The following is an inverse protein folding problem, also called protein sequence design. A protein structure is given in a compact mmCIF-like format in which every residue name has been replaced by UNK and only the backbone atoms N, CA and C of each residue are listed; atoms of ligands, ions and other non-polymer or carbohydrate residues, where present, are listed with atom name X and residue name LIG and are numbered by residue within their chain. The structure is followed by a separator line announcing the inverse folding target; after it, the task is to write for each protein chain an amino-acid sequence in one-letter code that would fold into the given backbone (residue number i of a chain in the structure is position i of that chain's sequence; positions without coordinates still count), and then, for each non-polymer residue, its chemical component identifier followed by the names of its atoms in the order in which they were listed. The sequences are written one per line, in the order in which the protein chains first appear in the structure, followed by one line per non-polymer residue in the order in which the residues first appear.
data_IF_578003303465
#
_entry.id   IF_578003303465
#
_cell.length_a   1.000
_cell.length_b   1.000
_cell.length_c   1.000
_cell.angle_alpha   90.00
_cell.angle_beta   90.00
_cell.angle_gamma   90.00
#
_symmetry.space_group_name_H-M   'P 1'
#
loop_
_entity.id
_entity.type
_entity.pdbx_description
1 polymer ?
#
# COMPACT_ATOMS: atom_id res chain seq x y z
N UNK A 1 -11.95 9.19 2.22
CA UNK A 1 -11.41 9.02 1.23
C UNK A 1 -10.19 8.86 1.35
N UNK A 2 -9.48 7.93 -0.04
CA UNK A 2 -8.32 7.74 0.39
C UNK A 2 -7.20 8.15 -0.57
N UNK A 3 -6.22 9.44 -0.82
CA UNK A 3 -5.88 9.44 -2.20
C UNK A 3 -4.07 8.83 -2.41
N UNK A 4 -4.62 7.69 -3.07
CA UNK A 4 -2.96 6.69 -2.66
C UNK A 4 -3.57 5.01 -3.69
N UNK A 5 -2.81 4.62 -3.98
CA UNK A 5 -3.26 3.12 -3.64
C UNK A 5 -1.75 2.25 -3.96
N UNK A 6 -1.00 2.37 -2.95
CA UNK A 6 -0.21 1.80 -2.42
C UNK A 6 -0.21 0.74 -0.66
N UNK A 7 0.81 -0.03 -0.38
CA UNK A 7 0.53 -0.63 1.00
C UNK A 7 -0.22 -0.89 1.85
N UNK A 8 -0.02 0.70 2.45
CA UNK A 8 -0.38 1.09 3.63
C UNK A 8 -1.89 2.19 2.82
N UNK A 9 -2.14 2.26 1.73
CA UNK A 9 -3.60 3.32 1.49
C UNK A 9 -4.32 2.09 1.47
N UNK A 10 -3.96 0.55 0.94
CA UNK A 10 -4.88 -0.58 0.93
C UNK A 10 -5.34 -1.37 2.80
N UNK A 11 -4.28 -1.26 3.16
CA UNK A 11 -4.74 -1.67 5.08
C UNK A 11 -5.30 -0.82 5.76
N UNK A 12 -4.95 1.05 5.32
CA UNK A 12 -6.21 1.64 6.09
C UNK A 12 -7.44 1.18 5.35
N UNK A 13 -7.62 1.22 3.93
CA UNK A 13 -8.96 0.87 3.23
C UNK A 13 -9.63 -0.68 3.77
N UNK A 14 -8.83 -1.64 3.73
CA UNK A 14 -9.16 -2.61 4.74
C UNK A 14 -9.79 -2.70 6.53
N UNK A 15 -9.26 -1.81 7.03
CA UNK A 15 -9.86 -1.51 8.20
C UNK A 15 -10.93 -0.65 8.54
N UNK A 16 -10.55 0.09 7.51
CA UNK A 16 -11.86 0.92 6.99
C UNK A 16 -13.19 0.43 6.64
N UNK A 17 -13.19 -1.04 6.13
CA UNK A 17 -14.17 -1.58 5.81
C UNK A 17 -14.50 -2.71 6.95
N UNK A 18 -13.28 -2.97 7.80
CA UNK A 18 -13.92 -3.53 8.84
C UNK A 18 -14.47 -2.75 10.20
N UNK A 19 -14.42 -1.64 10.07
CA UNK A 19 -15.08 -0.88 11.37
C UNK A 19 -16.35 -0.23 10.22
N UNK A 20 -17.09 0.64 11.31
CA UNK A 20 -18.65 1.12 11.23
C UNK A 20 -18.18 2.27 10.23
N UNK A 21 -17.35 2.44 9.34
CA UNK A 21 -17.30 3.31 8.07
C UNK A 21 -18.62 3.15 6.98
N UNK A 22 -19.19 4.75 7.15
CA UNK A 22 -20.20 4.70 5.99
C UNK A 22 -19.79 4.54 4.59
N UNK A 23 -18.68 4.93 4.22
CA UNK A 23 -18.12 4.74 2.65
C UNK A 23 -17.03 5.21 2.55
N UNK A 24 -16.40 3.80 1.80
CA UNK A 24 -14.59 3.98 1.77
C UNK A 24 -14.64 4.51 0.04
N UNK A 25 -14.05 4.90 -0.21
CA UNK A 25 -13.13 5.50 -1.96
C UNK A 25 -12.12 5.35 -1.99
N UNK A 26 -11.10 4.57 -3.11
CA UNK A 26 -10.13 4.76 -2.98
C UNK A 26 -9.87 5.18 -4.31
N UNK A 27 -8.73 6.15 -4.56
CA UNK A 27 -8.24 6.85 -5.70
C UNK A 27 -6.97 6.66 -6.23
N UNK A 28 -6.68 6.42 -7.62
CA UNK A 28 -5.49 6.42 -7.88
C UNK A 28 -5.14 6.62 -8.80
N UNK A 29 -3.82 7.11 -9.52
CA UNK A 29 -3.56 8.07 -10.61
C UNK A 29 -3.04 7.52 -11.71
N UNK A 30 -2.18 6.02 -11.82
CA UNK A 30 -1.77 5.67 -13.24
C UNK A 30 -2.12 4.19 -12.26
N UNK A 31 -3.05 3.48 -11.81
CA UNK A 31 -3.36 1.80 -11.25
C UNK A 31 -2.24 1.27 -10.13
N UNK A 32 -2.35 0.33 -10.03
CA UNK A 32 -1.60 -0.50 -8.73
C UNK A 32 -1.54 -1.81 -9.41
N UNK A 33 -0.97 -2.79 -8.88
CA UNK A 33 -0.61 -4.06 -8.93
C UNK A 33 -1.10 -4.69 -8.07
N UNK A 34 -1.66 -5.55 -7.93
CA UNK A 34 -2.24 -6.26 -6.52
C UNK A 34 -1.79 -7.72 -6.73
N UNK A 35 -0.95 -8.27 -5.82
CA UNK A 35 -0.33 -9.82 -5.77
C UNK A 35 -1.14 -10.16 -4.48
N UNK A 36 -1.01 -11.70 -4.40
CA UNK A 36 -1.07 -12.22 -3.05
C UNK A 36 0.37 -12.66 -2.85
N UNK A 37 0.74 -12.05 -1.10
CA UNK A 37 1.55 -12.37 -0.82
C UNK A 37 2.52 -13.84 -0.95
N UNK A 38 1.72 -14.99 -0.73
CA UNK A 38 1.69 -16.26 -0.98
C UNK A 38 0.90 -16.62 -2.07
N UNK A 39 1.04 -18.01 -3.50
CA UNK A 39 0.20 -18.60 -3.93
C UNK A 39 -0.03 -19.75 -3.04
N UNK A 40 -1.42 -19.62 -2.71
CA UNK A 40 -1.69 -20.42 -2.05
C UNK A 40 -2.18 -21.57 -2.26
N UNK A 41 -2.65 -21.75 -3.47
CA UNK A 41 -2.76 -23.03 -4.44
C UNK A 41 -1.96 -23.12 -5.87
N UNK A 42 -0.63 -23.93 -5.78
CA UNK A 42 -0.27 -24.00 -6.91
C UNK A 42 0.03 -25.95 -6.30
N UNK A 43 -1.06 -26.76 -7.41
CA UNK A 43 -0.97 -27.56 -6.49
C UNK A 43 0.55 -28.98 -6.87
N UNK A 44 1.06 -28.21 -6.84
CA UNK A 44 2.70 -28.70 -6.71
C UNK A 44 3.80 -28.20 -6.23
N UNK A 45 2.92 -27.26 -5.32
CA UNK A 45 3.95 -26.80 -4.03
C UNK A 45 3.14 -26.89 -2.60
N UNK A 46 3.15 -27.96 -1.59
CA UNK A 46 2.43 -28.04 -0.41
C UNK A 46 2.96 -26.44 0.25
N UNK A 47 2.15 -25.59 0.73
CA UNK A 47 2.44 -24.86 1.65
C UNK A 47 1.59 -23.22 1.23
N UNK A 48 2.44 -23.86 -0.65
CA UNK A 48 1.96 -22.41 -1.28
C UNK A 48 3.56 -21.93 -1.39
N UNK A 49 3.81 -20.63 -2.94
CA UNK A 49 4.93 -20.69 -2.98
C UNK A 49 4.71 -19.11 -2.64
N UNK A 50 6.10 -18.58 -1.87
CA UNK A 50 5.90 -16.84 -1.34
C UNK A 50 5.76 -16.48 -3.32
N UNK A 51 5.51 -14.97 -3.20
CA UNK A 51 5.11 -14.47 -4.88
C UNK A 51 6.55 -13.75 -5.10
N UNK A 52 7.55 -13.30 -4.28
CA UNK A 52 8.92 -12.53 -4.39
C UNK A 52 9.92 -13.76 -4.80
N UNK A 53 9.63 -14.63 -4.23
CA UNK A 53 10.70 -16.07 -4.80
C UNK A 53 10.32 -17.02 -6.53
N UNK A 54 9.39 -16.31 -6.58
CA UNK A 54 8.63 -17.12 -7.52
C UNK A 54 9.12 -16.28 -9.23
N UNK A 55 9.45 -15.18 -9.01
CA UNK A 55 9.39 -14.00 -10.17
C UNK A 55 11.26 -13.90 -10.38
N UNK A 56 11.66 -13.66 -9.68
CA UNK A 56 13.27 -13.54 -9.85
C UNK A 56 13.94 -13.57 -8.96
N UNK A 57 14.98 -14.57 -9.62
CA UNK A 57 16.00 -15.37 -8.75
C UNK A 57 17.07 -14.42 -8.73
N UNK A 58 17.84 -14.07 -7.70
CA UNK A 58 18.76 -13.72 -7.61
C UNK A 58 19.98 -14.38 -8.17
N UNK A 59 20.49 -13.25 -8.92
CA UNK A 59 21.31 -13.36 -10.66
C UNK A 59 20.90 -14.23 -11.76
N UNK A 60 19.66 -14.10 -11.57
CA UNK A 60 18.90 -14.79 -12.94
C UNK A 60 18.98 -14.75 -14.22
N UNK A 61 19.82 -13.08 -14.55
CA UNK A 61 20.58 -12.38 -15.78
C UNK A 61 21.75 -13.35 -15.48
N UNK A 62 22.46 -13.43 -15.15
CA UNK A 62 23.96 -13.92 -14.70
C UNK A 62 24.12 -15.11 -15.75
N UNK A 63 23.07 -15.84 -15.58
CA UNK A 63 23.35 -17.34 -16.65
C UNK A 63 22.83 -17.24 -18.26
N UNK A 64 21.82 -15.95 -18.16
CA UNK A 64 21.53 -15.73 -19.62
C UNK A 64 22.81 -15.75 -20.73
N UNK A 65 22.96 -15.79 -21.81
CA UNK A 65 23.86 -15.81 -23.06
C UNK A 65 23.79 -14.40 -23.14
N UNK A 66 24.94 -13.98 -23.14
CA UNK A 66 24.77 -12.17 -23.37
C UNK A 66 23.91 -11.17 -24.45
N UNK A 67 23.64 -12.18 -25.65
CA UNK A 67 23.36 -11.51 -26.66
C UNK A 67 21.84 -11.64 -25.75
N UNK A 68 21.11 -12.29 -25.24
CA UNK A 68 19.94 -12.05 -24.42
C UNK A 68 19.55 -11.27 -23.30
N UNK A 69 20.95 -11.16 -22.25
CA UNK A 69 21.19 -10.64 -21.63
C UNK A 69 21.59 -9.15 -21.55
N UNK A 70 22.12 -8.55 -22.28
CA UNK A 70 22.68 -7.33 -22.79
C UNK A 70 21.71 -6.55 -23.82
N UNK A 71 20.15 -7.39 -23.83
CA UNK A 71 19.07 -6.77 -24.98
C UNK A 71 17.98 -7.06 -23.69
N UNK A 72 16.52 -5.91 -24.96
CA UNK A 72 15.41 -6.21 -23.86
C UNK A 72 14.59 -7.61 -23.91
N UNK A 73 15.15 -8.16 -24.55
CA UNK A 73 14.19 -9.69 -24.57
C UNK A 73 14.06 -10.18 -22.97
N UNK A 74 14.58 -10.15 -22.19
CA UNK A 74 14.75 -10.60 -20.63
C UNK A 74 13.80 -9.69 -20.33
N UNK A 75 13.27 -8.65 -20.19
CA UNK A 75 12.59 -7.75 -19.89
C UNK A 75 11.29 -7.77 -20.65
N UNK A 76 10.98 -8.19 -21.58
CA UNK A 76 9.65 -8.52 -22.65
C UNK A 76 9.12 -9.98 -21.97
N UNK A 77 10.47 -11.27 -21.88
CA UNK A 77 9.89 -12.22 -21.38
C UNK A 77 9.26 -12.16 -20.03
N UNK A 78 10.19 -11.30 -19.38
CA UNK A 78 9.40 -11.17 -17.58
C UNK A 78 7.91 -10.39 -17.77
N UNK A 79 7.31 -9.49 -18.33
CA UNK A 79 6.15 -8.89 -18.83
C UNK A 79 4.97 -10.30 -19.57
N UNK A 80 5.55 -10.78 -20.17
CA UNK A 80 5.00 -11.66 -21.23
C UNK A 80 4.89 -12.91 -19.94
N UNK A 81 5.82 -12.92 -18.99
CA UNK A 81 5.30 -14.49 -17.93
C UNK A 81 5.21 -13.62 -16.72
N UNK A 82 4.72 -12.34 -16.49
CA UNK A 82 4.02 -12.08 -15.36
C UNK A 82 3.13 -11.06 -16.02
N UNK A 83 2.26 -10.58 -16.31
CA UNK A 83 1.54 -10.38 -17.35
C UNK A 83 0.65 -11.63 -17.76
N UNK A 84 0.62 -12.84 -18.19
CA UNK A 84 -0.04 -13.58 -18.91
C UNK A 84 0.46 -14.75 -17.95
N UNK A 85 1.01 -14.86 -17.21
CA UNK A 85 0.93 -15.20 -16.37
C UNK A 85 -0.18 -15.08 -15.28
N UNK A 86 -0.47 -13.93 -14.95
CA UNK A 86 -1.28 -13.23 -14.14
C UNK A 86 -2.93 -13.70 -14.78
N UNK A 87 -2.67 -13.33 -16.09
CA UNK A 87 -4.16 -13.44 -16.99
C UNK A 87 -4.50 -14.94 -16.53
N UNK A 88 -3.36 -15.81 -17.10
CA UNK A 88 -3.88 -17.24 -17.11
C UNK A 88 -4.21 -17.66 -15.63
N UNK A 89 -3.89 -17.36 -14.27
CA UNK A 89 -3.88 -17.56 -13.50
C UNK A 89 -5.16 -16.99 -13.29
N UNK A 90 -5.72 -15.68 -13.24
CA UNK A 90 -6.68 -15.44 -12.75
C UNK A 90 -7.63 -14.86 -14.04
N UNK A 91 -7.71 -14.83 -15.25
CA UNK A 91 -8.37 -14.54 -16.13
C UNK A 91 -8.73 -13.05 -16.00
N UNK A 92 -7.87 -12.16 -15.41
CA UNK A 92 -7.92 -10.58 -15.05
C UNK A 92 -7.30 -10.24 -16.34
N UNK A 93 -7.88 -8.78 -16.41
CA UNK A 93 -6.90 -8.17 -17.91
C UNK A 93 -5.73 -7.69 -17.15
N UNK A 94 -5.65 -6.95 -15.58
CA UNK A 94 -4.97 -6.19 -15.14
C UNK A 94 -3.77 -6.59 -14.47
N UNK A 95 -4.23 -7.96 -13.53
CA UNK A 95 -3.39 -8.59 -12.38
C UNK A 95 -4.13 -10.03 -11.77
N UNK A 96 -3.41 -9.90 -10.75
CA UNK A 96 -3.97 -11.06 -9.83
C UNK A 96 -5.51 -10.79 -9.48
N UNK A 97 -6.68 -11.34 -10.21
CA UNK A 97 -8.22 -11.13 -9.44
C UNK A 97 -8.55 -9.84 -9.97
N UNK A 98 -7.73 -8.93 -10.91
CA UNK A 98 -7.92 -7.41 -10.79
C UNK A 98 -8.54 -7.04 -11.86
N UNK A 99 -10.02 -6.57 -11.98
CA UNK A 99 -11.00 -6.11 -12.94
C UNK A 99 -10.58 -4.61 -13.31
N UNK A 100 -10.43 -3.69 -12.16
CA UNK A 100 -10.45 -2.42 -12.03
C UNK A 100 -9.04 -2.18 -11.26
N UNK A 101 -8.41 -0.68 -11.94
CA UNK A 101 -7.80 0.02 -11.46
C UNK A 101 -6.01 -0.35 -11.75
N UNK A 102 -6.17 -1.07 -13.20
CA UNK A 102 -4.53 -1.34 -13.41
C UNK A 102 -4.35 -0.26 -14.06
N UNK A 103 -2.28 -0.91 -14.63
CA UNK A 103 -1.36 0.34 -14.60
C UNK A 103 -1.77 1.06 -16.09
N UNK A 104 -1.73 1.94 -15.90
CA UNK A 104 -1.99 2.38 -18.07
C UNK A 104 -0.89 2.14 -18.59
N UNK A 105 -1.08 1.37 -19.61
CA UNK A 105 -0.49 0.54 -20.82
C UNK A 105 1.14 0.63 -21.11
N UNK A 106 0.80 2.20 -21.01
CA UNK A 106 2.78 2.44 -21.34
C UNK A 106 3.47 2.22 -20.22
N UNK A 107 3.08 2.16 -18.94
CA UNK A 107 3.99 1.44 -17.45
C UNK A 107 3.66 0.14 -17.06
N UNK A 108 2.28 -0.59 -17.85
CA UNK A 108 2.22 -1.79 -17.01
C UNK A 108 3.54 -2.83 -18.57
N UNK A 109 4.43 -2.36 -17.74
CA UNK A 109 6.01 -2.91 -17.89
C UNK A 109 6.73 -3.25 -16.71
N UNK A 110 6.87 -4.75 -16.05
CA UNK A 110 7.91 -4.98 -15.33
C UNK A 110 9.06 -4.45 -15.06
N UNK A 111 10.06 -3.61 -16.22
CA UNK A 111 10.88 -2.73 -15.93
C UNK A 111 10.34 -1.23 -15.28
N UNK A 112 9.27 -1.08 -15.44
CA UNK A 112 8.57 0.27 -14.59
C UNK A 112 8.47 0.66 -13.53
N UNK A 113 8.68 -0.50 -12.98
CA UNK A 113 8.64 -0.68 -11.26
C UNK A 113 7.09 -1.35 -10.73
N UNK A 114 7.01 -2.36 -10.79
CA UNK A 114 6.21 -3.27 -9.96
C UNK A 114 6.08 -3.40 -8.50
N UNK A 115 5.69 -2.12 -7.96
CA UNK A 115 4.90 -2.31 -6.58
C UNK A 115 3.92 -3.01 -6.20
N UNK A 116 4.41 -4.62 -6.02
CA UNK A 116 3.05 -5.39 -5.76
C UNK A 116 2.34 -4.68 -4.75
N UNK A 117 1.07 -5.15 -4.74
CA UNK A 117 0.32 -4.76 -3.54
C UNK A 117 0.11 -5.63 -3.04
N UNK A 118 0.70 -6.19 -1.68
CA UNK A 118 0.83 -7.81 -1.11
C UNK A 118 -0.72 -7.08 0.21
N UNK A 119 -1.20 -5.94 0.05
CA UNK A 119 -2.26 -5.54 0.76
C UNK A 119 -3.23 -6.08 0.21
N UNK A 120 -3.74 -6.11 -1.20
CA UNK A 120 -4.66 -6.80 -2.13
C UNK A 120 -5.73 -7.83 -1.55
N UNK A 121 -4.90 -8.65 -1.30
CA UNK A 121 -5.69 -9.89 -0.91
C UNK A 121 -6.51 -9.56 0.51
N UNK A 122 -6.40 -8.46 1.23
CA UNK A 122 -6.99 -8.07 2.39
C UNK A 122 -8.34 -7.32 2.01
N UNK A 123 -8.26 -6.43 0.74
CA UNK A 123 -9.01 -5.28 0.06
C UNK A 123 -10.03 -5.83 -1.14
N UNK A 124 -9.59 -6.98 -1.85
CA UNK A 124 -10.05 -7.08 -3.28
C UNK A 124 -11.71 -7.88 -3.17
N UNK A 125 -12.19 -8.23 -1.67
CA UNK A 125 -13.29 -8.96 -1.85
C UNK A 125 -14.05 -7.93 -1.47
N UNK A 126 -14.01 -6.50 -0.96
CA UNK A 126 -14.55 -5.14 -1.02
C UNK A 126 -14.48 -4.47 -2.55
N UNK A 127 -13.21 -4.58 -3.37
CA UNK A 127 -13.05 -3.81 -4.73
C UNK A 127 -13.97 -4.37 -6.10
N UNK A 128 -13.95 -5.48 -6.11
CA UNK A 128 -14.50 -6.21 -7.50
C UNK A 128 -15.38 -7.03 -7.47
N UNK A 129 -16.15 -7.24 -6.52
CA UNK A 129 -17.55 -7.83 -7.13
C UNK A 129 -18.35 -6.88 -7.90
N UNK A 130 -18.69 -5.70 -7.78
CA UNK A 130 -19.18 -4.88 -8.77
C UNK A 130 -18.38 -4.62 -9.88
N UNK A 131 -17.41 -4.96 -10.22
CA UNK A 131 -16.67 -4.95 -11.77
C UNK A 131 -16.78 -6.23 -12.53
N UNK A 132 -16.73 -7.42 -11.51
CA UNK A 132 -17.29 -8.68 -12.35
C UNK A 132 -18.26 -9.10 -12.92
N UNK A 133 -18.36 -9.94 -13.70
CA UNK A 133 -19.54 -10.35 -14.16
C UNK A 133 -19.88 -11.58 -13.21
N UNK A 134 -21.15 -11.38 -13.12
CA UNK A 134 -21.74 -12.49 -12.10
C UNK A 134 -21.87 -13.86 -12.72
N UNK A 135 -21.37 -14.64 -13.70
CA UNK A 135 -21.80 -15.51 -14.20
C UNK A 135 -20.46 -15.82 -14.77
N UNK A 136 -19.61 -16.95 -14.16
CA UNK A 136 -18.14 -17.53 -14.48
C UNK A 136 -18.67 -18.10 -16.15
N UNK A 137 -17.88 -17.34 -16.98
CA UNK A 137 -17.54 -17.84 -18.80
C UNK A 137 -17.04 -19.34 -18.39
N UNK A 138 -17.24 -19.97 -19.54
CA UNK A 138 -16.39 -21.40 -19.21
C UNK A 138 -14.97 -21.63 -19.15
N UNK A 139 -14.21 -20.57 -19.69
CA UNK A 139 -13.13 -20.51 -19.41
C UNK A 139 -12.77 -20.21 -17.89
N UNK A 140 -13.23 -19.37 -17.30
CA UNK A 140 -13.11 -19.20 -15.90
C UNK A 140 -13.34 -20.38 -14.74
N UNK A 141 -14.24 -21.47 -15.13
CA UNK A 141 -14.35 -22.70 -14.49
C UNK A 141 -13.02 -23.75 -14.35
N UNK A 142 -12.29 -23.74 -15.02
CA UNK A 142 -11.09 -24.45 -14.98
C UNK A 142 -9.86 -23.60 -14.40
N UNK A 143 -9.77 -22.26 -14.25
CA UNK A 143 -9.08 -21.07 -13.52
C UNK A 143 -9.91 -21.30 -12.25
N UNK A 144 -10.82 -21.32 -11.63
CA UNK A 144 -11.28 -21.38 -10.40
C UNK A 144 -10.69 -22.88 -9.85
N UNK A 145 -10.77 -24.00 -10.45
CA UNK A 145 -10.46 -25.04 -9.70
C UNK A 145 -8.74 -25.18 -9.71
N UNK A 146 -7.95 -24.59 -10.27
CA UNK A 146 -6.35 -24.55 -10.53
C UNK A 146 -6.21 -22.98 -8.92
N UNK A 147 -6.81 -21.96 -9.31
CA UNK A 147 -6.06 -20.45 -8.47
C UNK A 147 -7.86 -20.20 -7.71
N UNK A 148 -7.52 -19.87 -6.50
CA UNK A 148 -8.67 -19.75 -5.52
C UNK A 148 -8.61 -18.38 -6.27
N UNK A 149 -9.61 -17.97 -6.87
CA UNK A 149 -10.36 -16.72 -7.95
C UNK A 149 -11.65 -16.47 -7.42
N UNK A 150 -11.82 -17.12 -5.76
CA UNK A 150 -12.96 -16.72 -5.21
C UNK A 150 -13.22 -15.52 -4.62
N UNK A 151 -13.60 -14.29 -5.14
CA UNK A 151 -14.01 -13.56 -4.48
C UNK A 151 -15.12 -13.17 -3.25
N UNK A 152 -15.40 -13.39 -1.95
CA UNK A 152 -16.39 -13.18 -1.33
C UNK A 152 -16.98 -12.51 -1.26
N UNK A 153 -18.39 -11.90 -1.76
CA UNK A 153 -18.88 -10.88 -1.69
C UNK A 153 -19.18 -10.73 -0.56
N UNK A 154 -18.58 -9.31 0.03
CA UNK A 154 -18.49 -8.92 1.35
C UNK A 154 -19.91 -8.06 1.75
N UNK A 155 -20.90 -7.98 0.48
CA UNK A 155 -21.77 -7.05 0.74
C UNK A 155 -21.86 -5.75 1.11
N UNK A 156 -20.52 -4.90 1.13
CA UNK A 156 -20.00 -3.74 1.18
C UNK A 156 -18.97 -3.54 0.14
N UNK A 157 -18.92 -2.14 -0.52
CA UNK A 157 -17.58 -2.09 -1.48
C UNK A 157 -17.17 -0.60 -0.50
N UNK A 158 -15.38 -0.88 -1.62
CA UNK A 158 -14.70 0.72 -1.68
C UNK A 158 -14.83 0.66 -3.29
N UNK A 159 -15.49 2.39 -3.44
CA UNK A 159 -15.37 2.76 -4.61
C UNK A 159 -13.98 3.00 -5.04
N UNK A 160 -13.78 2.89 -5.86
CA UNK A 160 -13.04 3.10 -7.28
C UNK A 160 -13.28 4.55 -7.91
N UNK A 161 -11.90 5.02 -7.83
CA UNK A 161 -11.88 6.09 -8.69
C UNK A 161 -10.65 6.56 -8.67
N UNK A 162 -10.53 7.08 -10.31
CA UNK A 162 -9.47 8.13 -10.75
C UNK A 162 -8.86 9.11 -9.51
N UNK A 163 -7.45 9.63 -9.52
CA UNK A 163 -7.45 11.18 -8.55
C UNK A 163 -8.40 12.04 -9.08
N UNK A 164 -8.51 12.77 -8.01
CA UNK A 164 -9.22 13.69 -8.81
C UNK A 164 -8.64 14.97 -9.33
N UNK A 165 -9.49 15.68 -10.38
CA UNK A 165 -8.56 17.10 -10.75
C UNK A 165 -8.49 17.91 -9.81
N UNK A 166 -9.84 17.79 -9.06
CA UNK A 166 -9.74 19.59 -8.04
C UNK A 166 -11.01 19.12 -7.11
N UNK A 167 -10.60 19.93 -5.94
CA UNK A 167 -11.91 19.54 -5.55
C UNK A 167 -12.69 21.40 -5.35
N UNK A 168 -13.75 21.10 -5.23
CA UNK A 168 -14.72 22.04 -5.73
C UNK A 168 -14.72 23.28 -4.41
N UNK A 169 -15.11 24.68 -4.58
CA UNK A 169 -15.18 25.40 -2.91
C UNK A 169 -16.22 24.62 -1.79
N UNK A 170 -17.13 24.02 -2.45
CA UNK A 170 -18.23 23.20 -1.41
C UNK A 170 -17.49 21.54 -0.77
N UNK A 171 -16.36 21.56 -2.04
CA UNK A 171 -15.52 20.71 -0.79
C UNK A 171 -15.73 19.19 -1.72
N UNK A 172 -16.15 18.91 -3.15
CA UNK A 172 -16.67 18.04 -4.11
C UNK A 172 -15.47 17.53 -5.30
N UNK A 173 -15.18 16.77 -4.76
CA UNK A 173 -14.24 15.90 -5.06
C UNK A 173 -14.72 15.81 -6.90
N UNK A 174 -14.01 16.51 -7.99
CA UNK A 174 -14.44 16.49 -9.26
C UNK A 174 -13.18 15.50 -9.96
N UNK A 175 -13.80 14.41 -10.63
CA UNK A 175 -12.92 13.19 -11.12
C UNK A 175 -12.98 13.22 -12.93
N UNK A 176 -11.71 13.67 -13.17
CA UNK A 176 -11.46 13.67 -14.83
C UNK A 176 -11.73 12.03 -15.61
N UNK A 177 -12.12 11.69 -16.26
CA UNK A 177 -12.85 11.16 -17.10
C UNK A 177 -11.59 10.46 -17.48
N UNK A 178 -11.07 8.68 -17.07
CA UNK A 178 -9.97 8.09 -17.84
C UNK A 178 -10.51 6.62 -18.69
N UNK A 179 -11.95 7.03 -19.21
CA UNK A 179 -12.16 5.57 -19.61
C UNK A 179 -12.28 4.66 -19.38
N UNK A 180 -12.05 4.73 -18.04
CA UNK A 180 -11.79 3.19 -17.09
C UNK A 180 -12.95 2.91 -16.58
N UNK A 181 -13.52 1.23 -16.09
CA UNK A 181 -15.01 0.85 -15.33
C UNK A 181 -14.95 1.88 -14.20
N UNK A 182 -13.57 2.59 -13.38
CA UNK A 182 -14.11 2.52 -12.38
C UNK A 182 -15.03 4.00 -12.21
N UNK A 183 -14.23 4.98 -13.26
CA UNK A 183 -14.54 6.31 -13.68
C UNK A 183 -16.47 6.59 -13.87
N UNK A 184 -16.89 5.53 -14.76
CA UNK A 184 -18.48 5.39 -14.87
C UNK A 184 -19.07 5.23 -14.05
N UNK A 185 -18.39 4.60 -12.56
CA UNK A 185 -19.30 3.93 -11.65
C UNK A 185 -19.73 5.24 -10.64
N UNK A 186 -18.47 6.18 -10.52
CA UNK A 186 -18.11 7.09 -9.86
C UNK A 186 -18.54 8.41 -10.42
N UNK A 187 -18.52 8.52 -11.09
CA UNK A 187 -18.88 9.76 -12.19
C UNK A 187 -20.34 10.31 -11.90
N UNK A 188 -21.24 9.88 -11.14
CA UNK A 188 -22.95 10.52 -11.18
C UNK A 188 -23.05 10.58 -9.16
N UNK A 189 -21.47 9.99 -8.51
CA UNK A 189 -21.56 10.23 -7.39
C UNK A 189 -20.85 11.25 -7.06
N UNK A 190 -21.45 12.51 -5.84
CA UNK A 190 -21.15 13.17 -5.31
C UNK A 190 -20.35 12.86 -4.06
N UNK A 191 -18.93 12.90 -3.91
CA UNK A 191 -17.47 12.81 -2.80
C UNK A 191 -17.63 13.88 -2.70
N UNK A 192 -17.82 14.43 -0.94
CA UNK A 192 -17.56 15.46 -0.90
C UNK A 192 -16.75 15.00 0.98
N UNK A 193 -15.21 14.93 0.79
CA UNK A 193 -14.15 14.50 1.54
C UNK A 193 -14.87 15.85 2.57
N UNK A 194 -14.00 15.91 4.12
CA UNK A 194 -13.32 16.72 4.43
C UNK A 194 -11.60 17.03 3.84
N UNK A 195 -12.15 18.70 3.35
CA UNK A 195 -10.93 19.53 2.70
C UNK A 195 -10.31 20.64 3.47
N UNK A 196 -8.71 20.09 4.10
CA UNK A 196 -7.88 20.96 5.03
C UNK A 196 -6.82 20.05 4.94
N UNK A 197 -5.34 20.83 5.35
CA UNK A 197 -4.85 22.02 4.60
C UNK A 197 -3.76 21.30 3.87
N UNK A 198 -2.48 21.85 3.17
CA UNK A 198 -1.76 21.27 2.26
C UNK A 198 -0.71 20.15 3.21
N UNK A 199 0.09 19.46 2.65
CA UNK A 199 1.30 18.49 3.05
C UNK A 199 2.07 19.16 4.16
N UNK A 200 2.26 20.54 3.38
CA UNK A 200 2.95 21.28 4.42
C UNK A 200 2.43 22.19 5.54
N UNK A 201 1.31 21.94 5.88
CA UNK A 201 0.23 22.64 6.69
C UNK A 201 0.43 21.59 8.09
N UNK A 202 0.77 20.65 7.76
CA UNK A 202 0.68 19.51 9.21
C UNK A 202 1.77 20.08 9.58
N UNK A 203 1.33 19.69 10.75
CA UNK A 203 1.78 20.35 12.46
C UNK A 203 2.62 19.64 13.61
N UNK A 204 2.07 18.05 13.50
CA UNK A 204 1.95 16.52 14.05
C UNK A 204 2.35 15.80 13.64
N UNK A 205 4.07 15.80 14.15
CA UNK A 205 4.65 15.05 13.63
C UNK A 205 4.48 14.64 11.66
N UNK A 206 4.45 15.77 10.98
CA UNK A 206 4.66 16.17 9.27
C UNK A 206 3.19 15.36 8.96
N UNK A 207 2.22 14.72 9.87
CA UNK A 207 1.12 14.06 9.37
C UNK A 207 -0.07 14.63 9.59
N UNK A 208 -0.56 15.11 10.48
CA UNK A 208 -1.73 16.13 10.24
C UNK A 208 -2.01 17.34 10.64
N UNK A 209 -2.49 18.35 10.54
CA UNK A 209 -2.60 19.56 11.42
C UNK A 209 -3.65 19.48 12.68
N UNK A 210 -2.99 19.86 13.76
CA UNK A 210 -3.33 19.60 14.89
C UNK A 210 -4.76 19.69 15.46
N UNK A 211 -5.17 21.57 14.91
CA UNK A 211 -7.01 21.46 14.57
C UNK A 211 -7.62 21.19 13.83
N UNK A 212 -7.12 20.13 13.14
CA UNK A 212 -8.26 19.73 12.52
C UNK A 212 -7.44 18.11 11.83
N UNK A 213 -7.76 16.92 12.68
CA UNK A 213 -7.30 15.87 12.42
C UNK A 213 -7.85 14.95 11.40
N UNK A 214 -8.85 15.23 10.76
CA UNK A 214 -9.84 14.88 9.64
C UNK A 214 -9.15 14.16 8.08
N UNK A 215 -7.89 15.20 8.08
CA UNK A 215 -7.21 14.92 7.10
C UNK A 215 -5.79 14.39 7.41
N UNK A 216 -5.03 13.55 7.10
CA UNK A 216 -4.07 12.97 6.98
C UNK A 216 -2.88 13.04 5.74
N UNK A 217 -1.44 12.96 5.96
CA UNK A 217 -0.31 12.81 4.84
C UNK A 217 0.36 11.60 5.31
N UNK A 218 0.10 10.81 4.52
CA UNK A 218 1.32 9.41 5.03
C UNK A 218 1.86 9.17 3.70
N UNK A 219 3.34 9.17 4.45
CA UNK A 219 4.72 9.16 3.01
C UNK A 219 5.12 10.19 2.53
N UNK A 220 5.14 11.24 2.99
CA UNK A 220 5.11 12.38 3.38
C UNK A 220 6.80 13.05 3.46
N UNK A 221 7.05 12.52 4.20
CA UNK A 221 8.37 12.42 5.01
C UNK A 221 9.20 11.65 4.41
N UNK A 222 10.79 12.00 4.53
CA UNK A 222 12.02 11.66 3.55
C UNK A 222 12.96 11.10 4.58
N UNK A 223 13.25 10.08 5.00
CA UNK A 223 14.24 9.54 5.87
C UNK A 223 15.37 9.31 5.02
N UNK A 224 16.86 9.60 6.18
CA UNK A 224 17.95 10.23 5.83
C UNK A 224 18.54 8.74 5.19
N UNK A 225 18.67 7.81 5.73
CA UNK A 225 18.45 6.12 5.63
C UNK A 225 17.58 5.24 6.09
N UNK A 226 16.84 4.37 5.66
CA UNK A 226 15.96 3.66 5.33
C UNK A 226 14.87 3.92 4.69
N UNK A 227 13.43 2.80 4.54
CA UNK A 227 12.43 2.77 4.10
C UNK A 227 11.41 3.39 4.14
N UNK A 228 10.64 4.45 3.46
CA UNK A 228 9.12 5.00 3.69
C UNK A 228 8.32 4.26 4.08
N UNK A 229 8.13 3.28 3.43
CA UNK A 229 6.97 2.25 3.89
C UNK A 229 6.44 1.87 5.21
N UNK A 230 7.32 1.61 6.04
CA UNK A 230 7.79 1.48 7.49
C UNK A 230 6.89 3.00 8.07
N UNK A 231 7.64 4.05 8.05
CA UNK A 231 7.14 4.64 8.26
C UNK A 231 5.83 5.04 7.96
N UNK A 232 5.69 5.37 6.61
CA UNK A 232 3.90 5.62 6.25
C UNK A 232 3.21 4.38 7.10
N UNK A 233 3.62 3.69 7.45
CA UNK A 233 2.60 2.09 8.04
C UNK A 233 2.62 2.81 9.87
N UNK A 234 3.70 3.40 10.57
CA UNK A 234 3.42 3.99 11.25
C UNK A 234 2.76 5.27 11.72
N UNK A 235 2.91 5.91 11.15
CA UNK A 235 2.39 7.55 10.19
C UNK A 235 0.94 7.01 10.40
N UNK A 236 0.47 6.06 9.52
CA UNK A 236 -0.80 5.85 9.87
C UNK A 236 -1.66 5.18 10.73
N UNK A 237 -0.76 4.30 11.46
CA UNK A 237 -1.42 3.83 12.94
C UNK A 237 -1.21 4.69 13.97
N UNK A 238 -0.64 5.57 13.88
CA UNK A 238 -0.59 7.11 14.76
C UNK A 238 -1.96 7.70 14.56
N UNK A 239 -2.31 8.52 13.34
CA UNK A 239 -3.06 9.18 12.90
C UNK A 239 -4.43 8.46 13.46
N UNK A 240 -4.69 7.28 12.93
CA UNK A 240 -5.56 6.38 13.04
C UNK A 240 -5.88 6.47 14.18
N UNK A 241 -5.03 6.07 15.27
CA UNK A 241 -5.37 5.96 17.14
C UNK A 241 -5.49 7.48 17.45
N UNK A 242 -5.28 8.43 16.88
CA UNK A 242 -5.94 9.63 17.11
C UNK A 242 -7.36 10.09 17.05
N UNK A 243 -7.83 9.62 15.68
CA UNK A 243 -9.12 9.75 15.23
C UNK A 243 -9.72 9.14 15.68
N UNK A 244 -9.40 7.71 16.39
CA UNK A 244 -10.16 6.77 17.45
C UNK A 244 -10.31 7.15 18.94
N UNK A 245 -9.83 8.48 19.16
CA UNK A 245 -9.90 9.05 20.32
C UNK A 245 -8.96 8.19 21.27
N UNK A 246 -8.01 7.25 20.65
CA UNK A 246 -7.20 6.50 21.31
C UNK A 246 -5.79 6.62 21.93
N UNK A 247 -5.21 7.69 21.71
CA UNK A 247 -4.04 8.30 22.43
C UNK A 247 -4.10 8.79 23.88
N UNK A 248 -3.50 8.20 24.71
CA UNK A 248 -3.66 8.40 26.14
C UNK A 248 -2.47 9.54 26.50
N UNK A 249 -1.41 10.08 25.38
CA UNK A 249 -0.92 10.99 25.91
C UNK A 249 -1.25 12.36 25.14
N UNK A 250 -0.86 13.59 25.49
CA UNK A 250 -0.87 14.62 24.46
C UNK A 250 0.10 14.44 23.68
N UNK A 251 0.03 14.97 22.68
CA UNK A 251 1.55 15.04 21.47
C UNK A 251 1.23 16.51 21.77
N UNK A 252 3.28 16.18 22.27
CA UNK A 252 3.95 17.99 22.53
C UNK A 252 4.88 18.09 21.13
N UNK A 253 4.45 19.37 20.63
CA UNK A 253 6.02 19.72 19.43
C UNK A 253 7.29 19.43 20.17
N UNK A 254 7.17 19.66 21.88
CA UNK A 254 8.85 19.74 22.56
C UNK A 254 9.32 18.05 22.49
N UNK A 255 8.32 16.99 22.13
CA UNK A 255 8.81 15.94 21.92
C UNK A 255 9.41 15.92 20.52
N UNK A 256 9.48 16.69 19.40
CA UNK A 256 9.82 16.45 17.92
C UNK A 256 11.09 17.03 17.09
N UNK A 257 11.54 17.71 18.56
CA UNK A 257 12.94 18.45 17.94
C UNK A 257 14.16 17.57 17.70
N UNK A 258 14.56 16.35 18.16
CA UNK A 258 15.47 15.23 17.88
C UNK A 258 15.85 14.41 16.65
N UNK A 259 14.83 14.36 16.02
CA UNK A 259 14.59 13.54 14.58
C UNK A 259 14.66 14.43 13.20
N UNK A 260 14.03 15.36 12.92
CA UNK A 260 14.60 16.20 11.70
C UNK A 260 16.06 16.60 11.71
N UNK A 261 16.53 16.05 10.17
CA UNK A 261 17.54 15.87 10.06
C UNK A 261 17.81 17.80 9.54
N UNK A 262 18.83 18.42 10.27
CA UNK A 262 19.48 19.81 10.01
C UNK A 262 19.38 20.06 8.74
N UNK A 263 18.75 20.77 7.97
CA UNK A 263 19.40 21.08 6.17
C UNK A 263 19.99 22.62 6.38
N UNK A 264 20.66 23.18 5.64
CA UNK A 264 20.70 24.59 5.49
C UNK A 264 19.51 24.96 4.43
N UNK A 265 19.03 26.17 4.86
CA UNK A 265 17.39 26.91 4.40
C UNK A 265 17.38 26.54 2.82
N UNK A 266 18.69 26.65 2.02
CA UNK A 266 18.73 26.47 0.72
C UNK A 266 18.15 25.32 0.20
N UNK A 267 18.49 24.26 1.18
CA UNK A 267 18.22 23.16 0.95
C UNK A 267 17.51 22.14 -0.09
N UNK A 268 17.23 21.74 -0.69
CA UNK A 268 16.02 20.95 -1.93
C UNK A 268 14.91 20.24 -0.89
N UNK A 269 15.21 19.72 0.43
CA UNK A 269 14.54 18.70 1.07
C UNK A 269 14.72 18.74 2.66
N UNK A 270 13.86 19.91 3.16
CA UNK A 270 13.60 20.70 4.57
C UNK A 270 12.58 19.64 5.72
N UNK A 271 12.17 19.03 5.06
CA UNK A 271 11.66 17.40 6.00
C UNK A 271 11.58 16.00 5.68
N UNK A 272 13.33 16.21 5.67
CA UNK A 272 14.04 15.16 6.24
C UNK A 272 14.60 14.62 7.36
N UNK A 273 14.08 13.42 7.61
CA UNK A 273 14.19 12.62 9.11
C UNK A 273 15.21 11.59 9.63
N UNK A 274 15.56 11.85 10.38
CA UNK A 274 16.66 9.87 10.60
C UNK A 274 15.23 9.35 11.36
N UNK A 275 15.24 7.91 10.55
CA UNK A 275 14.40 7.38 10.33
C UNK A 275 14.34 6.80 12.01
N UNK A 276 14.96 6.19 12.57
CA UNK A 276 14.95 5.09 13.63
C UNK A 276 14.37 6.39 15.03
N UNK A 277 15.17 7.44 15.24
CA UNK A 277 14.36 8.51 15.99
C UNK A 277 12.90 9.08 15.62
N UNK A 278 12.75 9.15 14.22
CA UNK A 278 11.37 9.58 13.88
C UNK A 278 10.49 8.33 14.55
N UNK A 279 10.62 7.00 14.12
CA UNK A 279 10.17 5.78 14.26
C UNK A 279 9.55 5.77 15.74
N UNK A 280 10.50 5.94 16.52
CA UNK A 280 10.66 5.52 17.60
C UNK A 280 9.82 7.14 18.45
N UNK A 281 9.65 8.08 18.55
CA UNK A 281 8.92 9.15 18.46
C UNK A 281 7.53 8.31 18.82
N UNK A 282 6.94 8.13 16.83
CA UNK A 282 5.83 7.73 16.79
C UNK A 282 5.71 6.72 17.82
N UNK A 283 6.33 5.44 18.08
CA UNK A 283 6.13 4.58 18.82
C UNK A 283 5.96 4.72 19.97
N UNK A 284 6.59 6.00 20.67
CA UNK A 284 6.45 6.38 21.87
C UNK A 284 4.83 7.11 22.30
N UNK A 285 4.65 8.15 21.47
CA UNK A 285 2.92 8.77 21.00
C UNK A 285 2.19 7.61 20.94
N UNK A 286 2.11 6.57 20.65
CA UNK A 286 1.16 5.33 20.89
C UNK A 286 1.34 4.52 21.79
N UNK A 287 2.10 4.68 23.11
CA UNK A 287 2.79 3.76 23.84
C UNK A 287 3.23 2.27 23.60
N UNK A 288 3.94 2.15 22.05
CA UNK A 288 4.05 0.87 21.66
C UNK A 288 5.58 0.61 21.56
N UNK A 289 6.19 1.80 22.17
CA UNK A 289 7.80 1.86 22.09
C UNK A 289 7.82 0.61 23.31
N UNK A 290 9.09 -0.42 22.51
CA UNK A 290 9.08 -1.43 23.64
C UNK A 290 10.42 -0.73 24.55
N UNK A 291 10.12 -0.89 25.75
CA UNK A 291 11.19 -0.87 26.86
C UNK A 291 12.66 -1.68 26.53
N UNK A 292 13.60 -1.07 27.09
CA UNK A 292 15.11 -1.82 27.18
C UNK A 292 14.27 -3.65 27.73
N UNK A 293 14.17 -3.55 29.10
CA UNK A 293 13.75 -5.13 29.13
C UNK A 293 12.97 -5.99 28.40
N UNK A 294 11.72 -5.10 27.45
CA UNK A 294 11.03 -6.11 26.86
C UNK A 294 11.53 -6.24 25.53
N UNK A 295 12.50 -5.59 25.26
CA UNK A 295 13.46 -6.20 24.11
C UNK A 295 14.40 -7.53 24.43
N UNK A 296 14.83 -7.40 25.70
CA UNK A 296 15.80 -8.13 26.60
C UNK A 296 14.84 -9.31 26.45
N UNK A 297 13.71 -9.56 27.29
CA UNK A 297 12.98 -10.80 27.89
C UNK A 297 12.40 -11.16 26.25
N UNK A 298 11.83 -10.64 25.32
CA UNK A 298 11.86 -11.14 23.90
C UNK A 298 13.19 -11.55 23.12
N UNK A 299 14.50 -11.07 23.20
CA UNK A 299 15.41 -11.42 23.18
C UNK A 299 15.47 -12.32 23.69
N UNK A 300 15.68 -13.21 25.07
CA UNK A 300 15.62 -14.33 25.69
C UNK A 300 14.50 -15.41 25.35
N UNK A 301 13.60 -15.09 25.06
CA UNK A 301 12.77 -16.19 24.41
C UNK A 301 12.68 -16.33 23.33
N UNK A 302 13.20 -15.52 22.57
CA UNK A 302 13.27 -16.01 20.75
C UNK A 302 14.64 -16.25 20.15
N UNK A 303 15.90 -16.09 21.08
CA UNK A 303 17.53 -16.12 20.85
C UNK A 303 17.45 -18.01 20.91
N UNK A 304 16.48 -18.86 22.00
CA UNK A 304 17.18 -19.55 22.21
C UNK A 304 18.24 -19.58 23.53
N UNK A 305 18.53 -18.09 24.53
CA UNK A 305 19.61 -18.21 24.83
C UNK A 305 20.61 -17.00 23.95
N UNK A 306 20.74 -17.08 23.15
CA UNK A 306 21.41 -15.98 22.24
C UNK A 306 20.67 -14.24 22.68
N UNK A 307 20.57 -13.94 23.77
CA UNK A 307 20.13 -12.96 23.87
C UNK A 307 21.32 -11.50 24.16
N UNK A 308 22.30 -12.07 24.00
CA UNK A 308 23.63 -11.34 23.79
C UNK A 308 23.97 -10.72 22.46
N UNK A 309 23.14 -11.11 21.70
CA UNK A 309 23.49 -10.72 20.27
C UNK A 309 22.13 -9.69 19.92
N UNK A 310 21.58 -9.17 20.99
CA UNK A 310 21.03 -7.95 20.85
C UNK A 310 21.45 -6.39 21.32
N UNK A 311 21.78 -6.51 22.57
CA UNK A 311 22.60 -5.15 22.41
C UNK A 311 23.73 -4.69 21.81
N UNK A 312 24.25 -4.96 20.27
CA UNK A 312 25.41 -5.53 19.49
C UNK A 312 25.06 -4.58 18.41
N UNK A 313 23.83 -3.59 18.48
CA UNK A 313 23.41 -3.31 17.04
C UNK A 313 23.61 -1.67 18.17
#
# INVERSE_FOLDING_TARGET
MILGSGETAFDIAALAMESPTKKVVLCHRSGWLGAPKVFSKYAFVPGGMPIDVSQLFLFDTMYVHPLIRDSMLIWKHYDLSAIQGAWAATGSPYDFAQHVGGKDDEINHTWRGDTFDKAWKRVYKYIIPPYRAPNPDWGERPRRKVFDTFVEDAGRYIDIGPFPSHFDRDGVAHFAGNGRPEYQRIKHRTIKPDIYPMPKDADICDVWRKEDPTVGFIGFVRPGFGAIPPLSEMQAMLWITNLLGRLEKPLLPDDEWHYPIIAPPDARINYAVEHDSYVYQLAKDMDMAPSFIEVLRLGYKAANGAWWRLPVI
#
